data_IF_812462005807
#
_entry.id   IF_812462005807
#
_cell.length_a   1.000
_cell.length_b   1.000
_cell.length_c   1.000
_cell.angle_alpha   90.00
_cell.angle_beta   90.00
_cell.angle_gamma   90.00
#
_symmetry.space_group_name_H-M   'P 1'
#
loop_
_entity.id
_entity.type
_entity.pdbx_description
1 polymer ?
#
# COMPACT_ATOMS: atom_id res chain seq x y z
N UNK A 1 27.50 11.07 38.14
CA UNK A 1 27.46 10.00 37.47
C UNK A 1 26.76 10.08 36.59
N UNK A 2 27.13 10.69 35.35
CA UNK A 2 26.39 11.10 34.21
C UNK A 2 26.41 10.22 33.09
N UNK A 3 24.99 9.41 33.01
CA UNK A 3 25.23 8.34 31.64
C UNK A 3 24.79 9.18 30.49
N UNK A 4 26.09 8.38 29.76
CA UNK A 4 26.57 8.79 28.32
C UNK A 4 24.76 8.16 27.32
N UNK A 5 24.38 9.38 26.78
CA UNK A 5 23.31 8.67 26.50
C UNK A 5 24.10 8.66 24.67
N UNK A 6 24.02 7.04 24.52
CA UNK A 6 25.21 6.47 23.33
C UNK A 6 24.25 7.47 22.04
N UNK A 7 24.93 7.76 20.86
CA UNK A 7 24.86 8.59 19.56
C UNK A 7 23.70 7.16 18.69
N UNK A 8 22.61 7.05 18.95
CA UNK A 8 22.10 6.49 18.00
C UNK A 8 22.27 6.63 16.82
N UNK A 9 23.11 6.07 15.99
CA UNK A 9 23.36 5.75 14.42
C UNK A 9 22.17 5.78 14.08
N UNK A 10 21.92 7.15 13.10
CA UNK A 10 20.50 6.77 12.34
C UNK A 10 21.49 7.03 10.77
N UNK A 11 21.43 5.36 10.92
CA UNK A 11 21.75 4.56 9.46
C UNK A 11 20.52 3.15 9.30
N UNK A 12 20.22 3.74 8.31
CA UNK A 12 19.19 2.58 7.95
C UNK A 12 17.87 3.28 6.86
N UNK A 13 17.81 3.93 6.92
CA UNK A 13 16.96 5.24 5.64
C UNK A 13 16.99 5.44 4.49
N UNK A 14 17.67 4.53 4.02
CA UNK A 14 17.79 4.70 2.54
C UNK A 14 16.27 4.22 2.26
N UNK A 15 15.48 5.40 1.67
CA UNK A 15 13.99 4.97 0.85
C UNK A 15 14.75 3.76 0.23
N UNK A 16 13.64 2.86 -0.06
CA UNK A 16 13.69 2.11 -0.66
C UNK A 16 12.96 2.64 -2.00
N UNK A 17 13.47 3.06 -3.26
CA UNK A 17 13.41 3.24 -4.30
C UNK A 17 12.54 2.59 -5.11
N UNK A 18 11.53 2.56 -4.64
CA UNK A 18 10.61 1.51 -5.47
C UNK A 18 10.18 2.47 -6.75
N UNK A 19 10.82 2.60 -7.61
CA UNK A 19 10.11 2.97 -9.33
C UNK A 19 8.72 1.57 -8.93
N UNK A 20 7.94 2.76 -9.10
CA UNK A 20 6.77 2.22 -9.38
C UNK A 20 6.60 1.45 -10.17
N UNK A 21 6.15 -0.18 -10.36
CA UNK A 21 6.53 -0.68 -12.05
C UNK A 21 5.44 -0.57 -12.82
N UNK A 22 5.47 0.08 -14.28
CA UNK A 22 4.95 1.35 -14.62
C UNK A 22 4.29 0.27 -15.79
N UNK A 23 4.77 -1.24 -16.07
CA UNK A 23 4.28 -2.32 -17.48
C UNK A 23 4.06 -3.48 -16.61
N UNK A 24 2.90 -3.94 -17.14
CA UNK A 24 2.25 -4.94 -16.56
C UNK A 24 3.35 -6.62 -16.70
N UNK A 25 4.32 -6.72 -17.48
CA UNK A 25 5.45 -7.42 -17.65
C UNK A 25 6.38 -7.03 -16.18
N UNK A 26 7.29 -5.76 -16.38
CA UNK A 26 7.47 -5.61 -14.92
C UNK A 26 7.24 -6.11 -13.52
N UNK A 27 5.76 -6.13 -13.76
CA UNK A 27 5.62 -6.85 -12.10
C UNK A 27 5.14 -8.17 -12.31
N UNK A 28 4.81 -8.78 -13.22
CA UNK A 28 5.50 -10.23 -13.31
C UNK A 28 6.14 -10.72 -13.10
N UNK A 29 7.69 -10.01 -13.92
CA UNK A 29 8.81 -10.33 -13.09
C UNK A 29 9.65 -9.99 -11.79
N UNK A 30 8.56 -9.16 -11.11
CA UNK A 30 9.31 -8.95 -9.67
C UNK A 30 8.88 -9.88 -9.05
N UNK A 31 7.05 -10.34 -9.80
CA UNK A 31 6.39 -10.93 -8.86
C UNK A 31 7.26 -12.19 -9.02
N UNK A 32 7.62 -13.32 -9.84
CA UNK A 32 8.91 -14.24 -10.13
C UNK A 32 9.47 -14.06 -9.42
N UNK A 33 10.76 -13.24 -9.16
CA UNK A 33 11.89 -13.47 -8.40
C UNK A 33 11.63 -12.99 -6.71
N UNK A 34 10.40 -12.43 -6.54
CA UNK A 34 9.70 -12.44 -5.18
C UNK A 34 9.36 -14.06 -4.65
N UNK A 35 8.50 -14.77 -5.78
CA UNK A 35 8.49 -16.03 -4.88
C UNK A 35 9.68 -16.91 -4.96
N UNK A 36 10.41 -16.63 -6.01
CA UNK A 36 12.01 -17.30 -5.93
C UNK A 36 12.40 -16.87 -4.71
N UNK A 37 13.21 -16.01 -3.89
CA UNK A 37 13.15 -15.98 -2.79
C UNK A 37 12.60 -16.55 -1.58
N UNK A 38 11.30 -16.55 -1.99
CA UNK A 38 10.75 -16.93 -0.99
C UNK A 38 10.52 -18.65 -0.55
N UNK A 39 11.06 -19.38 -1.82
CA UNK A 39 11.18 -20.49 -1.99
C UNK A 39 12.69 -20.58 -1.40
N UNK A 40 13.56 -20.17 -1.93
CA UNK A 40 15.44 -20.03 -1.32
C UNK A 40 15.15 -19.82 0.45
N UNK A 41 13.85 -18.83 0.84
CA UNK A 41 14.05 -18.69 2.54
C UNK A 41 13.18 -20.01 3.02
N UNK A 42 12.34 -20.66 2.38
CA UNK A 42 11.51 -21.67 2.59
C UNK A 42 12.81 -23.05 2.42
N UNK A 43 13.44 -23.40 2.13
CA UNK A 43 13.94 -24.44 1.69
C UNK A 43 15.42 -24.16 2.64
N UNK A 44 15.55 -23.27 3.23
CA UNK A 44 16.86 -22.89 4.20
C UNK A 44 16.47 -23.07 5.47
N UNK A 45 15.05 -22.87 5.82
CA UNK A 45 14.51 -23.25 6.96
C UNK A 45 14.15 -24.94 7.14
N UNK A 46 13.83 -25.73 6.08
CA UNK A 46 13.12 -26.58 6.03
C UNK A 46 14.95 -27.61 5.95
N UNK A 47 16.27 -27.06 5.96
CA UNK A 47 17.30 -27.36 5.41
C UNK A 47 17.90 -27.32 7.43
N UNK A 48 17.87 -26.28 7.85
CA UNK A 48 17.91 -25.93 9.30
C UNK A 48 16.92 -26.53 10.10
N UNK A 49 15.96 -27.06 9.89
CA UNK A 49 15.40 -27.72 10.75
C UNK A 49 15.52 -29.60 10.74
N UNK A 50 16.43 -29.49 9.54
CA UNK A 50 17.18 -31.09 9.24
C UNK A 50 18.42 -31.07 10.46
N UNK A 51 19.18 -29.91 9.93
CA UNK A 51 20.31 -29.59 10.67
C UNK A 51 20.82 -29.68 12.23
N UNK A 52 19.63 -29.12 12.78
CA UNK A 52 19.43 -29.13 14.22
C UNK A 52 18.02 -29.62 14.76
N UNK A 53 18.06 -30.79 14.02
CA UNK A 53 16.87 -31.66 14.77
C UNK A 53 18.53 -33.09 15.58
N UNK A 54 19.80 -33.21 15.23
CA UNK A 54 20.37 -34.35 15.45
C UNK A 54 21.34 -33.89 16.62
N UNK A 55 20.60 -33.87 18.28
CA UNK A 55 21.32 -33.41 19.45
C UNK A 55 20.51 -34.57 20.50
N UNK A 56 20.92 -35.72 20.24
CA UNK A 56 21.12 -37.30 21.28
C UNK A 56 21.00 -38.03 21.55
N UNK A 57 22.50 -38.10 21.78
CA UNK A 57 23.05 -39.68 22.97
C UNK A 57 23.14 -41.02 22.44
N UNK A 58 24.62 -41.25 21.69
CA UNK A 58 24.98 -42.18 21.94
C UNK A 58 24.89 -42.79 23.20
N UNK A 59 24.41 -44.33 22.84
CA UNK A 59 24.72 -45.40 23.65
C UNK A 59 24.84 -46.88 23.06
N UNK A 60 25.90 -47.00 22.69
CA UNK A 60 26.49 -48.29 22.23
C UNK A 60 26.57 -49.00 23.78
N UNK A 61 26.23 -50.72 24.11
CA UNK A 61 26.69 -51.27 24.23
C UNK A 61 26.21 -51.86 25.74
N UNK A 62 24.74 -52.58 25.66
CA UNK A 62 24.12 -53.07 26.58
C UNK A 62 23.29 -54.54 26.21
N UNK A 63 23.44 -54.79 25.12
CA UNK A 63 22.73 -56.04 24.05
C UNK A 63 22.77 -57.58 24.70
N UNK A 64 23.93 -57.55 25.48
CA UNK A 64 23.82 -59.28 26.29
C UNK A 64 24.01 -59.67 27.49
N UNK A 65 23.33 -58.98 28.01
CA UNK A 65 22.86 -59.80 29.37
C UNK A 65 21.66 -59.55 29.77
N UNK A 66 20.61 -58.97 28.89
CA UNK A 66 19.12 -59.24 29.01
C UNK A 66 18.58 -60.46 28.63
N UNK A 67 19.30 -61.18 27.37
CA UNK A 67 18.73 -62.28 27.18
C UNK A 67 18.32 -63.69 27.64
N UNK A 68 18.84 -63.35 29.21
CA UNK A 68 18.76 -64.91 29.83
C UNK A 68 17.83 -64.64 30.96
N UNK A 69 17.12 -63.65 31.13
CA UNK A 69 16.27 -64.25 32.21
C UNK A 69 14.81 -63.79 32.28
N UNK A 70 14.45 -63.92 30.76
CA UNK A 70 12.82 -63.27 30.22
C UNK A 70 12.29 -64.90 29.55
N UNK A 71 12.95 -66.22 30.20
CA UNK A 71 12.53 -67.03 29.59
C UNK A 71 11.40 -68.20 30.67
N UNK A 72 11.75 -67.40 31.74
CA UNK A 72 10.32 -68.32 32.48
C UNK A 72 9.24 -67.09 33.13
N UNK A 73 8.64 -67.25 32.24
CA UNK A 73 6.37 -67.69 33.15
C UNK A 73 5.71 -67.31 31.96
N UNK A 74 5.35 -68.89 31.63
CA UNK A 74 4.11 -68.82 30.64
C UNK A 74 2.99 -68.56 32.02
N UNK A 75 2.23 -67.28 31.79
CA UNK A 75 0.74 -67.25 32.30
C UNK A 75 -0.40 -66.57 31.00
N UNK A 76 -0.34 -67.29 29.62
CA UNK A 76 -1.21 -66.14 29.12
C UNK A 76 -2.79 -66.00 29.30
N UNK A 77 -3.22 -65.17 29.68
CA UNK A 77 -4.89 -64.79 29.67
C UNK A 77 -5.15 -63.88 28.84
N UNK A 78 -5.83 -64.21 28.20
CA UNK A 78 -6.36 -63.70 26.72
C UNK A 78 -7.35 -62.71 26.79
N UNK A 79 -7.89 -62.06 27.76
CA UNK A 79 -9.04 -61.36 28.01
C UNK A 79 -8.03 -60.51 29.35
N UNK A 80 -7.08 -59.86 29.52
CA UNK A 80 -6.72 -58.61 30.23
C UNK A 80 -6.75 -57.72 29.04
N UNK A 81 -7.59 -56.76 29.20
CA UNK A 81 -8.05 -55.55 28.33
C UNK A 81 -6.37 -54.86 28.25
N UNK A 82 -6.48 -54.39 26.58
CA UNK A 82 -5.20 -53.10 26.57
C UNK A 82 -5.32 -52.56 27.19
N UNK A 83 -4.83 -52.74 28.94
CA UNK A 83 -3.79 -51.69 29.49
C UNK A 83 -3.34 -51.04 29.06
N UNK A 84 -3.64 -49.45 28.30
CA UNK A 84 -2.57 -48.84 28.00
C UNK A 84 -1.21 -48.51 28.62
N UNK A 85 -0.16 -49.05 28.01
CA UNK A 85 1.30 -49.08 28.92
C UNK A 85 1.13 -47.53 29.12
N UNK A 86 1.75 -47.64 30.77
CA UNK A 86 1.80 -46.12 31.04
C UNK A 86 2.58 -45.28 30.52
N UNK A 87 1.91 -44.68 30.06
CA UNK A 87 2.94 -43.42 29.21
C UNK A 87 4.06 -43.10 29.81
N UNK A 88 5.38 -43.09 29.02
CA UNK A 88 6.49 -42.82 29.55
C UNK A 88 6.72 -41.25 30.21
N UNK A 89 7.80 -40.69 31.30
CA UNK A 89 7.46 -39.72 31.49
C UNK A 89 7.40 -38.84 30.61
N UNK A 90 8.10 -39.37 29.39
CA UNK A 90 8.41 -37.93 27.96
C UNK A 90 7.05 -38.00 27.76
N UNK A 91 6.78 -38.92 27.15
CA UNK A 91 5.38 -39.16 26.44
C UNK A 91 4.21 -38.22 27.22
N UNK A 92 4.07 -37.90 28.59
CA UNK A 92 2.83 -36.94 29.28
C UNK A 92 3.25 -35.67 29.20
N UNK A 93 4.86 -35.91 29.25
CA UNK A 93 4.90 -34.60 29.11
C UNK A 93 5.13 -33.70 28.05
N UNK A 94 4.71 -34.40 26.57
CA UNK A 94 4.68 -34.30 25.18
C UNK A 94 2.67 -33.95 25.42
N UNK A 95 2.32 -34.91 25.51
CA UNK A 95 0.92 -34.53 25.77
C UNK A 95 0.03 -33.83 26.34
N UNK A 96 0.72 -33.21 27.48
CA UNK A 96 0.77 -32.05 28.60
C UNK A 96 0.69 -30.79 27.75
N UNK A 97 1.86 -30.50 27.26
CA UNK A 97 2.26 -29.37 26.28
C UNK A 97 1.37 -29.55 25.02
N UNK A 98 0.74 -30.55 23.97
CA UNK A 98 -0.16 -30.09 23.46
C UNK A 98 -1.28 -30.08 23.60
N UNK A 99 -1.94 -30.41 24.66
CA UNK A 99 -3.02 -30.23 25.15
C UNK A 99 -3.49 -28.56 26.09
N UNK A 100 -2.22 -28.12 26.32
CA UNK A 100 -1.74 -26.85 26.62
C UNK A 100 -1.90 -25.72 25.40
N UNK A 101 -1.21 -26.23 24.67
CA UNK A 101 -1.23 -25.64 23.26
C UNK A 101 -2.60 -25.59 22.44
N UNK A 102 -3.43 -26.76 22.37
CA UNK A 102 -4.49 -26.92 21.98
C UNK A 102 -5.40 -25.71 22.82
N UNK A 103 -5.22 -26.04 24.35
CA UNK A 103 -6.27 -25.16 25.06
C UNK A 103 -6.00 -23.67 24.79
N UNK A 104 -4.54 -23.18 24.14
CA UNK A 104 -4.50 -21.82 23.96
C UNK A 104 -4.86 -21.44 22.38
N UNK A 105 -4.81 -22.40 21.59
CA UNK A 105 -5.54 -22.10 20.13
C UNK A 105 -7.16 -22.19 20.38
N UNK A 106 -7.56 -22.51 20.93
CA UNK A 106 -9.61 -23.09 21.78
C UNK A 106 -9.60 -21.48 21.67
N UNK A 107 -8.93 -21.07 22.93
CA UNK A 107 -9.02 -19.91 23.90
C UNK A 107 -8.54 -18.45 22.61
N UNK A 108 -8.12 -18.72 22.03
CA UNK A 108 -7.60 -17.72 20.89
C UNK A 108 -8.65 -17.48 19.72
N UNK A 109 -8.91 -18.61 19.52
CA UNK A 109 -10.42 -18.97 18.20
C UNK A 109 -11.59 -18.26 19.33
N UNK A 110 -11.67 -18.51 20.30
CA UNK A 110 -12.84 -18.11 20.73
C UNK A 110 -13.13 -16.35 21.02
N UNK A 111 -11.48 -15.61 20.67
CA UNK A 111 -11.46 -14.89 21.03
C UNK A 111 -11.12 -14.14 22.09
N UNK A 112 -11.04 -14.52 23.20
CA UNK A 112 -10.53 -14.26 24.60
C UNK A 112 -9.16 -14.48 25.28
N UNK A 113 -8.21 -14.98 24.47
CA UNK A 113 -6.66 -14.06 24.26
C UNK A 113 -6.78 -12.86 24.60
N UNK A 114 -5.37 -12.41 24.88
CA UNK A 114 -5.45 -10.35 24.86
C UNK A 114 -4.67 -10.25 23.52
N UNK A 115 -4.17 -11.38 23.27
CA UNK A 115 -3.45 -10.88 21.41
C UNK A 115 -5.07 -10.94 20.44
N UNK A 116 -5.58 -11.86 20.50
CA UNK A 116 -6.71 -11.83 19.89
C UNK A 116 -7.72 -10.39 20.19
N UNK A 117 -7.84 -10.00 21.09
CA UNK A 117 -8.99 -8.84 21.84
C UNK A 117 -7.77 -7.33 21.00
N UNK A 118 -6.62 -7.32 21.01
CA UNK A 118 -5.51 -6.47 20.27
C UNK A 118 -5.56 -6.05 19.35
N UNK A 119 -5.75 -7.57 18.11
CA UNK A 119 -5.75 -7.15 17.16
C UNK A 119 -7.23 -7.43 16.53
N UNK A 120 -8.10 -7.58 17.02
CA UNK A 120 -9.59 -6.93 16.91
C UNK A 120 -9.24 -5.25 17.31
N UNK A 121 -9.31 -5.04 17.70
CA UNK A 121 -8.60 -3.45 18.57
C UNK A 121 -8.44 -3.01 17.12
N UNK A 122 -7.41 -3.50 16.60
CA UNK A 122 -6.55 -3.02 15.52
C UNK A 122 -7.14 -3.08 14.18
N UNK A 123 -7.73 -3.89 14.06
CA UNK A 123 -9.05 -3.99 12.73
C UNK A 123 -9.97 -3.25 12.52
N UNK A 124 -10.73 -3.03 13.56
CA UNK A 124 -11.91 -2.31 14.35
C UNK A 124 -11.27 -0.23 14.33
N UNK A 125 -10.05 -0.41 15.12
CA UNK A 125 -9.63 1.15 14.14
C UNK A 125 -9.50 1.41 13.09
N UNK A 126 -8.78 0.05 11.85
CA UNK A 126 -8.61 0.56 10.55
C UNK A 126 -10.05 0.26 9.86
N UNK A 127 -10.91 -0.20 10.24
CA UNK A 127 -12.71 -0.26 9.78
C UNK A 127 -12.99 1.17 10.12
N UNK A 128 -13.17 1.59 11.50
CA UNK A 128 -13.42 3.31 11.33
C UNK A 128 -12.67 4.38 11.02
N UNK A 129 -11.46 3.74 10.63
CA UNK A 129 -10.62 4.95 9.98
C UNK A 129 -11.38 5.16 8.21
N UNK A 130 -11.30 3.73 7.85
CA UNK A 130 -11.53 3.58 6.11
C UNK A 130 -13.24 4.12 6.06
N UNK A 131 -13.93 3.96 7.08
CA UNK A 131 -15.27 4.56 7.02
C UNK A 131 -15.65 6.11 7.23
N UNK A 132 -14.69 6.98 8.12
CA UNK A 132 -14.72 7.95 8.18
C UNK A 132 -13.85 8.78 6.90
N UNK A 133 -12.61 8.09 6.01
CA UNK A 133 -12.41 8.31 5.02
C UNK A 133 -13.44 8.30 3.67
N UNK A 134 -13.80 6.88 3.70
CA UNK A 134 -15.22 7.41 3.04
C UNK A 134 -16.29 8.27 3.07
N UNK A 135 -16.94 8.12 4.34
CA UNK A 135 -17.53 9.10 4.49
C UNK A 135 -17.38 10.35 4.11
N UNK A 136 -15.91 11.09 4.41
CA UNK A 136 -15.52 12.66 4.21
C UNK A 136 -15.28 12.62 2.40
N UNK A 137 -14.58 11.46 2.04
CA UNK A 137 -15.02 11.22 0.30
C UNK A 137 -15.85 11.68 0.07
N UNK A 138 -17.18 10.83 0.04
CA UNK A 138 -18.53 10.84 0.18
C UNK A 138 -19.23 12.42 0.09
N UNK A 139 -18.97 12.61 1.68
CA UNK A 139 -19.31 14.33 1.37
C UNK A 139 -18.65 15.30 1.03
N UNK A 140 -17.73 15.17 0.52
CA UNK A 140 -16.39 15.92 -0.88
C UNK A 140 -16.67 15.79 -2.13
N UNK A 141 -17.29 14.96 -2.27
CA UNK A 141 -18.23 14.65 -3.93
C UNK A 141 -19.69 15.09 -4.34
N UNK A 142 -20.38 14.96 -2.72
CA UNK A 142 -21.67 15.60 -2.72
C UNK A 142 -21.81 17.29 -2.94
N UNK A 143 -20.84 17.46 -1.80
CA UNK A 143 -20.47 18.80 -1.75
C UNK A 143 -19.76 19.51 -3.55
N UNK A 144 -18.83 19.07 -3.93
CA UNK A 144 -18.53 19.51 -5.46
C UNK A 144 -19.53 19.26 -6.35
N UNK A 145 -20.50 17.98 -6.55
CA UNK A 145 -21.62 18.02 -7.36
C UNK A 145 -22.37 18.82 -6.90
N UNK A 146 -22.91 19.76 -5.65
CA UNK A 146 -24.10 20.55 -5.54
C UNK A 146 -23.06 21.93 -6.10
N UNK A 147 -21.74 22.50 -5.49
CA UNK A 147 -21.22 23.73 -6.24
C UNK A 147 -21.00 23.89 -7.86
N UNK A 148 -21.01 22.21 -8.40
CA UNK A 148 -20.67 22.14 -9.99
C UNK A 148 -22.40 22.39 -10.45
N UNK A 149 -23.55 22.10 -10.06
CA UNK A 149 -24.98 22.49 -10.47
C UNK A 149 -24.88 23.94 -10.22
N UNK A 150 -24.68 24.27 -9.17
CA UNK A 150 -24.81 26.00 -8.81
C UNK A 150 -24.30 26.27 -9.63
N UNK A 151 -22.73 26.68 -10.30
CA UNK A 151 -22.25 26.66 -11.54
C UNK A 151 -22.91 26.43 -12.96
N UNK A 152 -23.40 25.41 -13.23
CA UNK A 152 -24.03 25.25 -14.35
C UNK A 152 -25.39 26.00 -14.16
N UNK A 153 -25.77 26.60 -13.23
CA UNK A 153 -27.26 27.26 -12.98
C UNK A 153 -26.62 28.50 -13.29
N UNK A 154 -26.02 29.23 -12.14
CA UNK A 154 -25.50 30.35 -12.59
C UNK A 154 -25.00 30.82 -14.32
N UNK A 155 -23.60 29.56 -14.91
CA UNK A 155 -23.73 29.64 -16.55
C UNK A 155 -25.24 30.08 -17.13
N UNK A 156 -26.10 28.85 -17.27
CA UNK A 156 -27.67 28.66 -17.51
C UNK A 156 -28.15 29.98 -17.71
N UNK A 157 -28.25 30.40 -16.45
CA UNK A 157 -28.76 32.06 -16.19
C UNK A 157 -27.76 33.32 -16.92
N UNK A 158 -26.27 33.30 -17.47
CA UNK A 158 -25.63 34.20 -17.38
C UNK A 158 -25.79 33.95 -19.49
N UNK A 159 -26.24 33.23 -19.44
CA UNK A 159 -26.11 32.69 -20.88
C UNK A 159 -27.76 33.16 -21.71
N UNK A 160 -28.26 32.62 -20.72
CA UNK A 160 -29.76 32.98 -20.69
C UNK A 160 -30.09 34.82 -21.03
N UNK A 161 -29.38 35.52 -19.98
CA UNK A 161 -29.22 37.21 -19.74
C UNK A 161 -28.61 37.86 -21.11
N UNK A 162 -27.81 36.99 -21.49
CA UNK A 162 -26.65 37.64 -22.72
C UNK A 162 -27.63 37.20 -24.31
N UNK A 163 -28.61 35.87 -23.90
CA UNK A 163 -29.65 35.66 -25.22
C UNK A 163 -30.71 37.03 -25.11
N UNK A 164 -31.08 37.46 -24.16
CA UNK A 164 -32.11 38.52 -23.76
C UNK A 164 -31.78 39.80 -24.14
N UNK A 165 -30.42 40.26 -24.27
CA UNK A 165 -29.66 41.34 -24.59
C UNK A 165 -29.46 41.54 -25.90
N UNK A 166 -29.06 40.65 -26.95
CA UNK A 166 -28.39 40.35 -27.87
C UNK A 166 -30.29 40.51 -28.42
N UNK A 167 -31.38 40.44 -28.39
CA UNK A 167 -32.36 40.54 -29.30
C UNK A 167 -33.18 42.24 -29.19
N UNK A 168 -32.89 42.97 -27.91
CA UNK A 168 -32.80 44.55 -28.05
C UNK A 168 -32.50 45.54 -28.99
N UNK A 169 -31.68 44.84 -30.04
CA UNK A 169 -31.15 45.88 -30.57
C UNK A 169 -30.62 45.45 -31.71
N UNK A 170 -31.67 45.19 -33.02
CA UNK A 170 -31.74 44.30 -34.33
C UNK A 170 -32.96 45.17 -34.91
N UNK A 171 -32.79 46.63 -34.99
CA UNK A 171 -33.53 47.54 -35.91
C UNK A 171 -31.91 47.99 -36.89
N UNK A 172 -30.95 47.51 -37.58
CA UNK A 172 -30.35 48.62 -38.65
C UNK A 172 -30.03 47.97 -39.71
N UNK A 173 -29.92 48.78 -40.85
CA UNK A 173 -30.05 47.92 -42.45
C UNK A 173 -28.90 47.83 -42.57
N UNK A 174 -28.17 46.73 -43.86
CA UNK A 174 -27.55 46.89 -44.97
C UNK A 174 -26.17 46.89 -45.16
N UNK A 175 -25.27 45.68 -46.62
CA UNK A 175 -25.07 45.73 -47.01
C UNK A 175 -23.47 45.99 -46.55
N UNK A 176 -23.03 45.00 -47.74
CA UNK A 176 -21.38 44.55 -48.33
C UNK A 176 -20.17 44.90 -47.71
N UNK A 177 -19.47 43.87 -48.19
CA UNK A 177 -17.84 43.33 -48.66
C UNK A 177 -17.02 43.11 -48.08
N UNK A 178 -17.02 41.74 -48.94
CA UNK A 178 -15.26 40.97 -48.86
C UNK A 178 -14.11 41.36 -48.69
N UNK A 179 -13.29 41.23 -47.20
CA UNK A 179 -12.44 41.69 -47.15
C UNK A 179 -11.86 40.82 -45.88
N UNK A 180 -10.93 40.08 -46.94
CA UNK A 180 -10.09 39.49 -46.49
C UNK A 180 -9.45 39.94 -44.71
N UNK A 181 -9.62 39.22 -43.67
CA UNK A 181 -9.02 39.74 -42.30
C UNK A 181 -7.81 38.69 -42.49
N UNK A 182 -6.34 39.51 -42.64
CA UNK A 182 -5.21 39.19 -42.16
C UNK A 182 -5.41 38.89 -40.61
N UNK A 183 -5.13 37.47 -39.91
CA UNK A 183 -4.87 37.07 -38.63
C UNK A 183 -4.17 38.48 -37.90
N UNK A 184 -4.43 39.62 -37.39
CA UNK A 184 -3.80 39.91 -36.61
C UNK A 184 -3.81 39.40 -35.10
N UNK A 185 -2.46 38.76 -34.92
CA UNK A 185 -1.99 38.04 -33.72
C UNK A 185 -2.89 39.28 -32.10
N UNK A 186 -3.73 39.25 -31.61
CA UNK A 186 -4.73 39.76 -31.28
C UNK A 186 -3.19 39.42 -29.78
N UNK A 187 -2.56 39.90 -28.97
CA UNK A 187 -1.98 40.09 -27.86
C UNK A 187 -3.00 39.44 -26.76
N UNK A 188 -2.86 38.45 -26.42
CA UNK A 188 -4.07 37.16 -25.49
C UNK A 188 -3.09 37.88 -24.66
N UNK A 189 -4.18 38.71 -23.52
CA UNK A 189 -3.53 39.29 -22.41
C UNK A 189 -3.78 37.73 -21.60
N UNK A 190 -2.39 37.23 -21.50
CA UNK A 190 -1.90 35.67 -20.50
C UNK A 190 -2.18 36.40 -19.46
N UNK A 191 -2.94 35.70 -18.39
CA UNK A 191 -2.98 36.42 -17.03
C UNK A 191 -1.54 35.55 -16.22
N UNK A 192 -0.57 37.03 -15.44
CA UNK A 192 0.32 36.32 -14.61
C UNK A 192 0.28 35.36 -13.74
N UNK A 193 0.89 34.32 -13.66
CA UNK A 193 1.02 33.17 -12.95
C UNK A 193 1.72 33.31 -11.91
N UNK A 194 1.05 32.79 -10.48
CA UNK A 194 2.15 33.22 -9.08
C UNK A 194 3.52 32.29 -9.11
N UNK A 195 4.21 31.92 -8.42
CA UNK A 195 5.14 31.42 -8.14
C UNK A 195 4.93 30.08 -7.60
N UNK A 196 4.00 29.77 -6.69
CA UNK A 196 3.51 28.91 -6.23
C UNK A 196 2.70 27.98 -7.44
N UNK A 197 1.68 28.47 -7.81
CA UNK A 197 0.97 27.61 -9.02
C UNK A 197 1.92 27.38 -9.87
N UNK A 198 3.00 27.57 -10.52
CA UNK A 198 3.96 27.30 -11.37
C UNK A 198 4.72 26.06 -10.74
N UNK A 199 4.81 26.01 -9.53
CA UNK A 199 6.02 24.78 -9.16
C UNK A 199 4.78 23.47 -8.88
N UNK A 200 3.41 23.74 -8.74
CA UNK A 200 3.12 23.00 -8.43
C UNK A 200 1.94 22.62 -10.01
N UNK A 201 2.30 22.84 -10.76
CA UNK A 201 1.71 22.62 -12.12
C UNK A 201 2.55 21.80 -12.53
N UNK A 202 1.59 20.16 -13.05
CA UNK A 202 1.61 19.44 -13.84
C UNK A 202 3.05 19.54 -15.38
N UNK A 203 4.03 18.87 -15.44
CA UNK A 203 4.38 18.92 -16.60
C UNK A 203 4.23 19.03 -17.98
N UNK A 204 2.88 18.90 -18.17
CA UNK A 204 2.40 18.91 -19.13
C UNK A 204 1.49 20.43 -19.61
N UNK A 205 1.21 20.79 -18.00
CA UNK A 205 0.80 22.07 -17.94
C UNK A 205 1.84 23.31 -18.29
N UNK A 206 2.42 22.71 -17.59
CA UNK A 206 3.89 23.58 -18.20
C UNK A 206 4.66 23.80 -19.19
N UNK A 207 3.73 22.86 -20.08
CA UNK A 207 4.71 22.74 -21.88
C UNK A 207 3.29 23.78 -22.92
N UNK A 208 2.41 23.35 -21.90
CA UNK A 208 0.69 24.45 -22.24
C UNK A 208 0.98 25.72 -22.22
N UNK A 209 1.68 26.03 -21.03
CA UNK A 209 2.05 27.73 -20.61
C UNK A 209 3.05 28.60 -21.25
N UNK A 210 4.19 27.37 -21.08
CA UNK A 210 4.81 27.82 -22.35
C UNK A 210 4.84 27.90 -23.44
N UNK A 211 4.10 27.54 -24.07
CA UNK A 211 3.48 27.65 -25.68
C UNK A 211 2.58 28.66 -25.92
N UNK A 212 1.82 28.73 -24.63
CA UNK A 212 1.00 30.22 -24.87
C UNK A 212 2.27 31.23 -24.79
N UNK A 213 2.64 31.37 -23.75
CA UNK A 213 3.81 32.40 -24.07
C UNK A 213 4.73 32.96 -25.37
N UNK A 214 5.10 31.58 -26.00
CA UNK A 214 5.65 31.02 -27.55
C UNK A 214 7.27 31.25 -26.75
N UNK A 215 7.19 30.58 -25.83
CA UNK A 215 8.58 29.84 -24.44
C UNK A 215 8.91 28.30 -25.77
N UNK A 216 10.23 28.05 -25.24
CA UNK A 216 10.84 26.67 -25.28
C UNK A 216 10.47 25.34 -24.70
N UNK A 217 9.42 24.68 -25.17
CA UNK A 217 9.05 23.74 -24.70
C UNK A 217 9.76 22.22 -24.24
N UNK A 218 11.17 22.49 -24.81
CA UNK A 218 11.97 20.77 -24.35
C UNK A 218 12.76 20.95 -23.30
N UNK A 219 12.57 20.15 -22.66
CA UNK A 219 13.34 19.56 -21.29
C UNK A 219 12.72 19.05 -20.01
N UNK A 220 13.48 18.46 -18.80
CA UNK A 220 12.99 17.77 -17.61
C UNK A 220 11.48 19.38 -16.86
N UNK A 221 10.87 19.16 -15.81
CA UNK A 221 10.32 19.69 -15.21
C UNK A 221 10.84 20.77 -14.77
N UNK A 222 11.89 20.72 -13.94
CA UNK A 222 12.71 21.89 -13.64
C UNK A 222 13.20 22.64 -14.57
N UNK A 223 13.44 22.29 -15.67
CA UNK A 223 14.07 23.45 -16.63
C UNK A 223 12.56 23.97 -16.90
N UNK A 224 11.38 23.73 -17.17
CA UNK A 224 10.43 24.20 -17.75
C UNK A 224 9.83 25.55 -16.68
N UNK A 225 10.03 25.08 -15.31
CA UNK A 225 9.23 25.90 -14.46
C UNK A 225 10.47 27.22 -13.81
N UNK A 226 11.62 26.79 -14.35
CA UNK A 226 13.06 27.42 -14.23
C UNK A 226 12.79 29.07 -15.24
N UNK A 227 12.40 28.32 -16.42
CA UNK A 227 11.93 29.55 -17.83
C UNK A 227 11.03 30.18 -17.67
N UNK A 228 9.94 29.10 -16.74
CA UNK A 228 8.30 30.14 -16.71
C UNK A 228 8.78 31.08 -15.51
N UNK A 229 9.38 30.97 -14.69
CA UNK A 229 9.57 31.86 -13.23
C UNK A 229 10.51 33.02 -14.03
N UNK A 230 11.50 32.57 -14.72
CA UNK A 230 12.58 33.71 -15.39
C UNK A 230 11.13 34.98 -16.15
N UNK A 231 10.32 33.77 -16.94
CA UNK A 231 9.43 34.81 -17.66
C UNK A 231 8.46 36.03 -17.22
N UNK A 232 7.75 34.90 -16.36
CA UNK A 232 7.12 35.71 -15.35
C UNK A 232 8.07 36.84 -14.21
N UNK A 233 8.76 37.29 -14.41
CA UNK A 233 9.95 37.62 -13.59
C UNK A 233 10.74 39.26 -14.30
N UNK A 234 10.64 38.95 -15.98
CA UNK A 234 10.94 39.77 -16.40
C UNK A 234 9.33 40.61 -17.18
N UNK A 235 8.28 40.22 -16.43
CA UNK A 235 7.43 40.93 -16.94
C UNK A 235 6.47 41.63 -15.65
#
# INVERSE_FOLDING_TARGET
>A
MGRDKGKFNKRGGRGSTHFQATSAEEIEQRNSRIAELDEQRSKRRAEADDAEGGGGGEEKDVADAAKKVASLNVGENPNRAAEEKPMTRKQREQADRERKAAEYRRRHELGLTDEYKRDMGKLAEVKRRREAAQKKAAEAKEAEDALEKERMSQFARATAAVAAEADSDSESEEEDDKKKKKKSKKKVVIPKLDKIVIKKMKPTALKEALKERGLEIQGNAKALTARLLKFEAER
#
